data_IF_948060671841
#
_entry.id   IF_948060671841
#
_cell.length_a   1.000
_cell.length_b   1.000
_cell.length_c   1.000
_cell.angle_alpha   90.00
_cell.angle_beta   90.00
_cell.angle_gamma   90.00
#
_symmetry.space_group_name_H-M   'P 1'
#
loop_
_entity.id
_entity.type
_entity.pdbx_description
1 polymer ?
#
# COMPACT_ATOMS: atom_id res chain seq x y z
N UNK A 1 -4.83 -24.08 4.92
CA UNK A 1 -5.36 -23.25 6.42
C UNK A 1 -4.06 -21.91 6.63
N UNK A 2 -3.55 -22.27 6.08
CA UNK A 2 -1.88 -20.66 6.22
C UNK A 2 -2.11 -19.78 5.25
N UNK A 3 -2.15 -20.37 3.62
CA UNK A 3 -2.24 -19.24 2.21
C UNK A 3 -3.44 -18.78 2.76
N UNK A 4 -5.01 -19.11 2.91
CA UNK A 4 -5.66 -18.32 3.23
C UNK A 4 -5.80 -17.34 4.34
N UNK A 5 -5.20 -17.85 5.02
CA UNK A 5 -4.80 -16.75 6.49
C UNK A 5 -4.43 -15.57 6.25
N UNK A 6 -3.15 -15.90 5.51
CA UNK A 6 -2.04 -14.92 4.95
C UNK A 6 -3.04 -13.34 4.14
N UNK A 7 -3.49 -14.29 2.61
CA UNK A 7 -4.55 -12.97 2.12
C UNK A 7 -5.23 -12.50 3.03
N UNK A 8 -6.02 -13.46 3.78
CA UNK A 8 -7.36 -12.31 4.94
C UNK A 8 -6.28 -11.73 5.47
N UNK A 9 -5.30 -11.77 6.02
CA UNK A 9 -4.60 -10.47 6.81
C UNK A 9 -4.16 -9.33 5.70
N UNK A 10 -3.83 -9.57 4.71
CA UNK A 10 -3.53 -8.34 3.94
C UNK A 10 -4.62 -7.54 3.31
N UNK A 11 -6.06 -8.62 2.96
CA UNK A 11 -7.07 -7.37 3.06
C UNK A 11 -7.94 -6.80 3.88
N UNK A 12 -7.56 -7.82 5.36
CA UNK A 12 -7.86 -7.09 6.54
C UNK A 12 -7.31 -5.47 6.86
N UNK A 13 -5.23 -5.75 6.87
CA UNK A 13 -4.56 -4.28 7.30
C UNK A 13 -5.18 -3.24 5.85
N UNK A 14 -5.72 -3.66 4.85
CA UNK A 14 -6.26 -2.88 3.55
C UNK A 14 -7.72 -2.08 3.76
N UNK A 15 -8.23 -2.99 4.52
CA UNK A 15 -9.64 -2.58 5.13
C UNK A 15 -9.69 -1.44 5.94
N UNK A 16 -8.20 -1.75 7.33
CA UNK A 16 -8.22 -1.07 7.64
C UNK A 16 -7.89 0.62 7.76
N UNK A 17 -6.85 0.02 7.01
CA UNK A 17 -6.07 1.89 6.49
C UNK A 17 -7.37 2.61 5.49
N UNK A 18 -7.94 1.59 4.33
CA UNK A 18 -9.86 2.65 3.72
C UNK A 18 -10.17 3.20 4.38
N UNK A 19 -11.14 2.38 5.74
CA UNK A 19 -11.86 2.77 6.65
C UNK A 19 -11.47 3.71 7.29
N UNK A 20 -10.12 4.00 7.69
CA UNK A 20 -9.23 5.50 8.60
C UNK A 20 -9.52 6.17 7.18
N UNK A 21 -8.66 5.85 5.91
CA UNK A 21 -9.24 7.01 5.14
C UNK A 21 -10.17 7.46 4.13
N UNK A 22 -11.08 6.55 4.68
CA UNK A 22 -12.59 7.41 4.43
C UNK A 22 -12.84 8.61 5.26
N UNK A 23 -13.01 8.55 6.73
CA UNK A 23 -13.07 9.56 7.36
C UNK A 23 -12.33 11.09 7.47
N UNK A 24 -11.16 11.05 6.26
CA UNK A 24 -10.76 12.57 6.00
C UNK A 24 -11.34 13.11 5.23
N UNK A 25 -11.89 13.98 5.22
CA UNK A 25 -12.34 15.11 4.04
C UNK A 25 -11.80 15.32 2.71
N UNK A 26 -12.24 15.08 1.10
CA UNK A 26 -11.47 15.33 0.45
C UNK A 26 -10.59 16.47 0.07
N UNK A 27 -10.52 17.33 0.49
CA UNK A 27 -9.97 18.85 0.93
C UNK A 27 -8.91 18.27 1.58
N UNK A 28 -8.65 17.89 2.57
CA UNK A 28 -7.57 16.87 3.58
C UNK A 28 -6.99 15.84 3.27
N UNK A 29 -7.27 15.16 2.08
CA UNK A 29 -6.55 14.39 2.06
C UNK A 29 -4.92 14.37 1.62
N UNK A 30 -4.68 16.00 1.15
CA UNK A 30 -3.20 16.20 0.77
C UNK A 30 -2.83 17.03 1.37
N UNK A 31 -3.19 17.47 2.68
CA UNK A 31 -2.99 18.62 3.46
C UNK A 31 -1.50 17.24 4.89
N UNK A 32 -0.59 18.32 4.97
CA UNK A 32 0.66 17.36 5.58
C UNK A 32 0.40 17.82 7.11
N UNK A 33 0.64 16.60 7.92
CA UNK A 33 0.10 17.35 9.39
C UNK A 33 1.45 17.24 9.75
N UNK A 34 1.44 18.47 10.77
CA UNK A 34 2.54 18.62 11.52
C UNK A 34 3.79 17.16 12.01
N UNK A 35 4.93 17.90 11.89
CA UNK A 35 5.63 16.35 12.30
C UNK A 35 6.04 15.03 11.27
N UNK A 36 4.93 15.71 9.83
CA UNK A 36 4.94 14.70 8.95
C UNK A 36 5.67 15.14 7.63
N UNK A 37 6.30 14.53 6.69
CA UNK A 37 6.52 14.57 5.91
C UNK A 37 5.87 14.70 4.12
N UNK A 38 4.43 13.87 4.68
CA UNK A 38 3.84 13.31 3.61
C UNK A 38 2.28 13.03 4.22
N UNK A 39 1.30 13.13 3.19
CA UNK A 39 -0.19 12.95 3.39
C UNK A 39 -0.72 11.86 3.17
N UNK A 40 -2.09 11.55 3.48
CA UNK A 40 -2.86 10.49 3.29
C UNK A 40 -3.05 9.99 2.05
N UNK A 41 -3.40 10.75 1.22
CA UNK A 41 -2.77 10.62 -0.27
C UNK A 41 -1.45 9.77 -1.28
N UNK A 42 -0.70 10.49 -0.01
CA UNK A 42 0.86 9.91 -0.57
C UNK A 42 0.78 8.28 -0.20
N UNK A 43 0.19 8.44 1.18
CA UNK A 43 0.54 7.02 2.28
C UNK A 43 -0.70 5.66 1.03
N UNK A 44 -1.91 6.26 0.16
CA UNK A 44 -2.13 5.64 -0.51
C UNK A 44 -1.77 4.88 -1.34
N UNK A 45 -1.39 5.61 -2.30
CA UNK A 45 -0.02 5.59 -3.32
C UNK A 45 0.93 4.52 -2.97
N UNK A 46 1.06 4.95 -1.65
CA UNK A 46 3.01 3.90 -1.45
C UNK A 46 2.65 2.71 -0.89
N UNK A 47 1.16 2.32 -0.67
CA UNK A 47 0.99 1.04 -0.11
C UNK A 47 0.56 0.54 -1.53
N UNK A 48 0.07 0.76 -2.42
CA UNK A 48 -0.45 0.45 -4.19
C UNK A 48 0.55 -0.23 -4.63
N UNK A 49 1.71 1.07 -4.77
CA UNK A 49 3.40 0.84 -5.22
C UNK A 49 4.19 -0.21 -5.03
N UNK A 50 4.27 0.41 -3.07
CA UNK A 50 4.89 -1.02 -2.60
C UNK A 50 4.80 -2.40 -2.44
N UNK A 51 3.07 -2.26 -2.43
CA UNK A 51 2.78 -3.59 -2.61
C UNK A 51 2.97 -4.50 -4.13
N UNK A 52 2.59 -3.65 -5.17
CA UNK A 52 2.80 -4.15 -6.54
C UNK A 52 3.94 -4.98 -6.45
N UNK A 53 5.52 -4.24 -5.96
CA UNK A 53 6.39 -4.43 -6.23
C UNK A 53 6.68 -5.76 -5.10
N UNK A 54 6.59 -5.64 -3.53
CA UNK A 54 6.63 -7.33 -3.10
C UNK A 54 5.86 -8.18 -3.34
N UNK A 55 4.35 -8.17 -3.92
CA UNK A 55 3.43 -9.39 -4.05
C UNK A 55 3.73 -9.85 -5.41
N UNK A 56 4.06 -9.02 -6.56
CA UNK A 56 3.75 -9.08 -7.64
C UNK A 56 5.69 -9.44 -8.88
N UNK A 57 6.24 -8.18 -8.36
CA UNK A 57 7.52 -8.38 -9.09
C UNK A 57 8.11 -9.34 -8.60
N UNK A 58 8.52 -9.13 -7.10
CA UNK A 58 9.36 -10.07 -6.10
C UNK A 58 9.07 -11.86 -6.45
N UNK A 59 7.45 -12.07 -6.79
CA UNK A 59 6.94 -13.33 -7.13
C UNK A 59 7.35 -13.81 -8.46
N UNK A 60 8.07 -12.80 -9.38
CA UNK A 60 7.82 -13.14 -10.99
C UNK A 60 7.10 -12.89 -11.83
N UNK A 61 6.08 -11.93 -10.80
CA UNK A 61 4.85 -11.63 -12.27
C UNK A 61 4.64 -10.10 -12.65
N UNK A 62 4.07 -9.85 -13.45
CA UNK A 62 4.19 -8.80 -13.89
C UNK A 62 3.47 -7.90 -13.46
N UNK A 63 3.82 -6.46 -13.25
CA UNK A 63 3.71 -5.25 -12.48
C UNK A 63 2.36 -4.90 -13.30
N UNK A 64 0.85 -4.58 -13.06
CA UNK A 64 0.04 -3.71 -13.73
C UNK A 64 0.04 -2.67 -13.05
N UNK A 65 1.15 -1.88 -12.85
CA UNK A 65 1.06 -0.59 -12.38
C UNK A 65 2.33 0.33 -13.62
N UNK A 66 2.35 1.33 -13.81
CA UNK A 66 2.81 2.07 -14.80
C UNK A 66 3.97 2.54 -13.76
N UNK A 67 5.49 2.53 -14.76
CA UNK A 67 7.11 2.71 -13.85
C UNK A 67 6.75 3.83 -12.99
N UNK A 68 6.10 5.09 -13.29
CA UNK A 68 5.48 6.53 -13.00
C UNK A 68 5.82 5.84 -11.77
N UNK A 69 4.84 5.63 -11.01
CA UNK A 69 4.46 5.65 -9.59
C UNK A 69 5.34 5.54 -8.89
N UNK A 70 7.00 4.47 -9.15
CA UNK A 70 7.68 4.73 -8.47
C UNK A 70 9.07 6.14 -7.51
N UNK A 71 8.50 7.30 -8.71
CA UNK A 71 8.85 8.47 -8.66
C UNK A 71 7.89 9.11 -7.61
N UNK A 72 6.81 9.30 -7.70
CA UNK A 72 5.55 9.30 -6.91
C UNK A 72 5.46 8.83 -5.57
N UNK A 73 5.92 7.61 -5.09
CA UNK A 73 5.09 6.69 -3.83
C UNK A 73 6.45 5.46 -3.20
N UNK A 74 7.22 5.49 -4.42
CA UNK A 74 8.40 4.93 -3.41
C UNK A 74 8.87 5.18 -2.28
N UNK A 75 9.85 4.45 -1.37
CA UNK A 75 10.89 4.50 -0.18
C UNK A 75 11.27 6.18 -0.80
N UNK A 76 10.97 7.09 0.55
CA UNK A 76 11.73 7.79 0.76
C UNK A 76 11.30 9.18 -0.49
N UNK A 77 10.40 9.02 -0.69
CA UNK A 77 9.63 9.87 -1.89
C UNK A 77 8.68 10.82 -1.17
N UNK A 78 8.52 11.88 -1.66
CA UNK A 78 7.77 13.28 -1.01
C UNK A 78 6.78 13.85 -1.65
N UNK A 79 5.54 14.42 -1.52
CA UNK A 79 4.88 15.05 -2.29
C UNK A 79 5.51 16.52 -2.22
N UNK A 80 6.47 16.66 -1.23
CA UNK A 80 7.05 18.18 -1.88
C UNK A 80 7.70 18.36 -3.27
N UNK A 81 8.46 17.10 -3.19
CA UNK A 81 8.96 16.80 -4.50
C UNK A 81 8.87 16.53 -5.75
N UNK A 82 7.44 16.02 -5.82
CA UNK A 82 6.57 15.61 -7.13
C UNK A 82 6.46 16.94 -7.99
N UNK A 83 7.41 15.85 -9.43
CA UNK A 83 7.19 17.04 -10.40
C UNK A 83 6.30 16.46 -11.56
N UNK A 84 5.20 15.54 -11.30
CA UNK A 84 4.39 15.24 -12.19
C UNK A 84 2.85 14.81 -10.98
N UNK A 85 1.76 15.63 -11.40
CA UNK A 85 0.30 15.15 -11.19
C UNK A 85 0.72 13.52 -10.98
N UNK A 86 -0.04 13.26 -9.31
CA UNK A 86 -0.38 11.96 -8.89
C UNK A 86 -1.65 11.56 -9.53
N UNK A 87 -1.56 10.14 -9.82
CA UNK A 87 -2.87 9.52 -9.95
C UNK A 87 -4.09 9.99 -9.01
N UNK A 88 -5.23 9.96 -9.43
CA UNK A 88 -6.64 10.55 -8.26
C UNK A 88 -6.74 9.58 -7.46
N UNK A 89 -7.18 9.96 -6.34
CA UNK A 89 -7.73 9.04 -5.16
C UNK A 89 -8.35 8.01 -5.49
N UNK A 90 -9.37 8.11 -6.03
CA UNK A 90 -10.62 7.01 -6.66
C UNK A 90 -9.54 6.04 -7.36
N UNK A 91 -8.39 6.02 -8.76
CA UNK A 91 -7.86 5.25 -9.10
C UNK A 91 -6.64 4.51 -7.92
N UNK A 92 -6.48 5.13 -7.33
CA UNK A 92 -5.62 4.28 -6.42
C UNK A 92 -6.39 3.33 -5.23
N UNK A 93 -7.54 4.04 -4.98
CA UNK A 93 -8.31 3.05 -4.48
C UNK A 93 -8.73 1.64 -5.07
N UNK A 94 -9.12 2.13 -6.58
CA UNK A 94 -9.66 0.77 -7.42
C UNK A 94 -8.40 -0.04 -7.60
N UNK A 95 -7.64 0.48 -7.80
CA UNK A 95 -5.92 -0.63 -8.04
C UNK A 95 -5.68 -1.38 -6.72
N UNK A 96 -5.83 -0.59 -5.46
CA UNK A 96 -5.76 -1.32 -4.06
C UNK A 96 -6.79 -2.41 -4.51
N UNK A 97 -7.47 -2.53 -4.86
CA UNK A 97 -9.20 -3.39 -4.79
C UNK A 97 -8.46 -4.52 -5.65
N UNK A 98 -8.07 -4.15 -6.93
CA UNK A 98 -7.69 -4.88 -7.94
C UNK A 98 -6.50 -5.93 -7.67
N UNK A 99 -5.55 -5.27 -6.87
CA UNK A 99 -4.61 -5.80 -6.41
C UNK A 99 -4.88 -6.69 -5.62
N UNK A 100 -5.97 -6.51 -4.58
CA UNK A 100 -6.27 -7.67 -3.55
C UNK A 100 -6.86 -8.75 -3.89
N UNK A 101 -7.94 -8.32 -5.10
CA UNK A 101 -8.30 -9.43 -5.63
C UNK A 101 -7.23 -10.45 -6.55
N UNK A 102 -6.73 -9.59 -7.21
CA UNK A 102 -5.59 -10.29 -8.16
C UNK A 102 -4.59 -11.20 -7.61
N UNK A 103 -4.05 -10.58 -6.74
CA UNK A 103 -3.36 -11.27 -5.28
C UNK A 103 -3.72 -12.68 -4.99
N UNK A 104 -5.23 -13.12 -5.11
CA UNK A 104 -5.93 -14.38 -4.68
C UNK A 104 -5.62 -15.17 -5.67
N UNK A 105 -5.79 -14.41 -6.77
CA UNK A 105 -5.54 -15.42 -7.80
C UNK A 105 -4.41 -16.03 -8.37
N UNK A 106 -3.71 -15.12 -8.35
CA UNK A 106 -2.28 -15.47 -9.05
C UNK A 106 -1.11 -15.91 -8.90
N UNK A 107 -1.86 -15.81 -7.00
CA UNK A 107 -0.29 -16.07 -5.80
C UNK A 107 -1.19 -17.77 -4.96
N UNK A 108 -1.87 -18.11 -5.84
CA UNK A 108 -2.90 -19.73 -4.57
C UNK A 108 -2.22 -20.19 -5.17
N UNK A 109 -1.74 -21.59 -4.20
CA UNK A 109 -1.01 -22.38 -4.43
C UNK A 109 0.67 -22.66 -4.32
N UNK A 110 1.11 -21.15 -4.54
CA UNK A 110 2.49 -20.50 -4.48
C UNK A 110 3.58 -20.43 -2.97
N UNK A 111 2.36 -20.60 -2.33
CA UNK A 111 3.32 -19.74 -0.76
C UNK A 111 4.77 -20.63 -0.52
N UNK A 112 5.32 -21.94 -0.94
CA UNK A 112 6.43 -22.33 -0.93
C UNK A 112 7.61 -22.05 -2.59
N UNK A 113 6.75 -21.50 -3.37
CA UNK A 113 7.19 -21.14 -4.67
C UNK A 113 8.43 -18.95 -3.99
N UNK A 114 9.66 -20.02 -4.87
CA UNK A 114 10.80 -18.98 -4.77
C UNK A 114 10.54 -17.17 -5.17
N UNK A 115 10.53 -16.78 -3.85
CA UNK A 115 10.82 -14.70 -4.49
C UNK A 115 12.42 -14.52 -5.19
N UNK A 116 11.80 -13.66 -6.27
CA UNK A 116 13.29 -13.15 -6.71
C UNK A 116 14.38 -12.61 -6.01
N UNK A 117 15.50 -12.21 -6.34
CA UNK A 117 16.17 -11.75 -5.37
C UNK A 117 16.25 -10.34 -4.41
N UNK A 118 15.92 -10.57 -3.64
CA UNK A 118 15.16 -8.96 -2.87
C UNK A 118 15.99 -8.19 -1.78
N UNK A 119 16.45 -7.29 -1.61
CA UNK A 119 16.81 -6.75 -0.15
C UNK A 119 17.12 -6.93 1.10
N UNK A 120 15.09 -7.52 1.51
CA UNK A 120 15.17 -8.45 2.11
C UNK A 120 15.72 -9.98 2.85
N UNK A 121 16.15 -10.21 1.82
CA UNK A 121 16.16 -11.66 1.55
C UNK A 121 15.21 -12.73 1.85
N UNK A 122 13.81 -12.13 1.61
CA UNK A 122 12.65 -12.57 1.60
C UNK A 122 13.02 -14.23 0.24
N UNK A 123 12.73 -15.51 0.54
CA UNK A 123 12.39 -16.56 -0.32
C UNK A 123 11.72 -17.17 -0.65
N UNK A 124 10.47 -16.84 0.04
CA UNK A 124 9.28 -17.38 -1.09
C UNK A 124 8.00 -15.99 -0.49
N UNK A 125 6.96 -16.89 -1.32
CA UNK A 125 5.96 -16.33 -1.77
C UNK A 125 4.70 -15.64 -0.06
N UNK A 126 4.52 -16.94 0.63
CA UNK A 126 4.65 -16.40 2.05
C UNK A 126 5.29 -15.53 3.02
N UNK A 127 6.67 -15.27 2.56
CA UNK A 127 7.46 -13.95 3.07
C UNK A 127 6.98 -12.72 2.80
N UNK A 128 6.66 -13.09 0.89
CA UNK A 128 6.37 -12.08 0.44
C UNK A 128 5.11 -11.35 0.88
N UNK A 129 3.80 -11.76 1.18
CA UNK A 129 2.79 -11.58 1.99
C UNK A 129 3.04 -11.08 3.38
N UNK A 130 3.94 -12.07 3.93
CA UNK A 130 4.40 -11.56 5.48
C UNK A 130 4.60 -10.23 5.40
N UNK A 131 5.70 -9.85 4.44
CA UNK A 131 6.30 -8.70 4.69
C UNK A 131 5.55 -7.07 3.78
N UNK A 132 4.27 -7.66 2.98
CA UNK A 132 3.54 -6.66 2.88
C UNK A 132 2.58 -6.50 4.18
N UNK A 133 2.17 -7.66 4.54
CA UNK A 133 1.40 -7.34 6.06
C UNK A 133 1.64 -6.21 6.90
N UNK A 134 3.25 -6.38 7.14
CA UNK A 134 4.27 -5.75 8.20
C UNK A 134 4.22 -4.41 7.80
N UNK A 135 4.39 -4.51 6.29
CA UNK A 135 4.60 -3.15 5.68
C UNK A 135 2.89 -1.97 5.64
N UNK A 136 2.03 -2.52 5.26
CA UNK A 136 0.86 -2.24 5.16
C UNK A 136 -0.06 -1.56 6.57
N UNK A 137 0.23 -2.78 7.90
CA UNK A 137 0.22 -2.56 9.22
C UNK A 137 0.53 -1.46 8.95
N UNK A 138 1.86 -1.12 9.00
CA UNK A 138 2.45 0.11 9.52
C UNK A 138 2.18 1.82 9.11
N UNK A 139 1.96 1.24 7.76
CA UNK A 139 1.00 2.25 7.17
C UNK A 139 -0.56 2.59 7.53
N UNK A 140 -0.85 1.70 8.13
CA UNK A 140 -2.56 1.53 8.36
C UNK A 140 -2.36 2.52 9.70
N UNK A 141 -1.08 2.22 10.48
CA UNK A 141 -0.82 2.60 11.82
C UNK A 141 -0.86 4.39 11.92
N UNK A 142 -0.07 4.95 10.87
CA UNK A 142 0.05 5.75 10.49
C UNK A 142 -0.67 7.01 9.88
N UNK A 143 -1.59 6.63 8.92
CA UNK A 143 -2.69 7.06 8.66
C UNK A 143 -3.75 7.81 9.90
N UNK A 144 -4.01 6.52 10.69
CA UNK A 144 -4.83 6.71 11.94
C UNK A 144 -3.60 8.20 12.80
N UNK A 145 -2.77 7.75 12.83
CA UNK A 145 -1.41 9.43 13.66
C UNK A 145 -2.25 10.06 12.83
N UNK A 146 -2.10 10.34 11.36
CA UNK A 146 -2.36 11.52 10.89
C UNK A 146 -3.04 12.16 10.93
N UNK A 147 -4.28 11.39 11.24
CA UNK A 147 -6.12 11.97 11.31
C UNK A 147 -6.28 12.40 12.19
N UNK A 148 -5.72 11.66 13.34
CA UNK A 148 -5.74 12.55 15.02
C UNK A 148 -5.43 13.52 15.22
N UNK A 149 -4.06 13.79 13.97
CA UNK A 149 -3.35 15.38 14.46
C UNK A 149 -4.04 16.79 13.51
N UNK A 150 -4.41 15.93 12.32
CA UNK A 150 -5.54 16.64 11.25
C UNK A 150 -6.40 17.79 11.91
N UNK A 151 -6.51 18.47 12.04
CA UNK A 151 -7.77 19.60 12.23
C UNK A 151 -9.26 19.16 11.47
N UNK A 152 -9.32 17.89 11.24
CA UNK A 152 -10.71 17.30 11.37
C UNK A 152 -11.92 17.76 11.90
N UNK A 153 -12.78 18.66 11.30
CA UNK A 153 -14.20 19.19 12.39
C UNK A 153 -14.44 18.34 12.44
N UNK A 154 -14.48 17.63 13.74
CA UNK A 154 -16.05 16.43 14.24
C UNK A 154 -17.09 16.69 13.71
N UNK A 155 -17.64 15.44 12.80
CA UNK A 155 -19.53 15.88 13.02
C UNK A 155 -19.75 15.62 14.13
#
# INVERSE_FOLDING_TARGET
MRETFLFDLVERVRTQFLKAAESCPADQRREVPQGFNNHLHWQLGHIVTVGEGILFRLSGEPSALPESYGALFSNGTRPSEWTQEPPSWETLVAQLNEQTARMRTVLAGRMDAPALENFLSMQTVDELLTAVIMHESHHAGTAKAMLRVLPIESK
#
